data_IF_811166651017
#
_entry.id   IF_811166651017
#
_cell.length_a   1.000
_cell.length_b   1.000
_cell.length_c   1.000
_cell.angle_alpha   90.00
_cell.angle_beta   90.00
_cell.angle_gamma   90.00
#
_symmetry.space_group_name_H-M   'P 1'
#
loop_
_entity.id
_entity.type
_entity.pdbx_description
1 polymer ?
#
# COMPACT_ATOMS: atom_id res chain seq x y z
N UNK A 1 0.48 19.45 4.85
CA UNK A 1 0.05 18.36 4.60
C UNK A 1 1.36 17.29 3.69
N UNK A 2 1.91 16.64 3.98
CA UNK A 2 2.74 16.01 2.69
C UNK A 2 2.20 15.22 2.17
N UNK A 3 2.03 15.38 0.77
CA UNK A 3 1.11 14.68 -0.56
C UNK A 3 2.10 13.14 -0.56
N UNK A 4 1.49 12.11 -0.50
CA UNK A 4 1.97 10.76 -0.35
C UNK A 4 2.73 10.52 -1.80
N UNK A 5 4.16 10.08 -2.36
CA UNK A 5 4.26 10.12 -4.08
C UNK A 5 3.33 9.19 -4.39
N UNK A 6 3.07 7.71 -3.54
CA UNK A 6 1.91 6.74 -3.99
C UNK A 6 0.68 6.34 -3.45
N UNK A 7 -0.58 6.18 -4.22
CA UNK A 7 -1.40 6.02 -3.32
C UNK A 7 -1.63 4.27 -3.80
N UNK A 8 -2.21 3.04 -2.63
CA UNK A 8 -2.17 1.81 -2.91
C UNK A 8 -3.31 1.81 -2.89
N UNK A 9 -3.95 1.05 -4.52
CA UNK A 9 -5.34 1.04 -4.21
C UNK A 9 -5.50 -1.11 -3.95
N UNK A 10 -4.80 -1.30 -4.56
CA UNK A 10 -5.39 -3.15 -4.12
C UNK A 10 -3.81 -3.97 -3.66
N UNK A 11 -4.39 -5.25 -3.08
CA UNK A 11 -3.22 -6.23 -2.80
C UNK A 11 -3.29 -7.59 -3.49
N UNK A 12 -2.23 -8.10 -3.97
CA UNK A 12 -2.15 -9.68 -4.30
C UNK A 12 -1.62 -10.26 -2.94
N UNK A 13 -1.89 -11.27 -2.30
CA UNK A 13 -1.15 -11.83 -1.69
C UNK A 13 -0.83 -13.80 -2.21
N UNK A 14 0.06 -14.00 -1.83
CA UNK A 14 0.69 -15.34 -2.32
C UNK A 14 -0.01 -16.58 -2.16
N UNK A 15 -0.18 -17.42 -2.64
CA UNK A 15 -0.97 -18.53 -2.60
C UNK A 15 -1.43 -18.88 -1.04
N UNK A 16 -0.29 -18.69 -0.04
CA UNK A 16 -0.35 -19.23 1.18
C UNK A 16 -1.94 -18.21 1.95
N UNK A 17 -1.96 -16.99 1.62
CA UNK A 17 -2.21 -15.70 2.21
C UNK A 17 -2.03 -15.31 3.03
N UNK A 18 -0.33 -15.90 3.22
CA UNK A 18 0.44 -14.96 4.64
C UNK A 18 0.93 -13.85 4.34
N UNK A 19 1.44 -13.38 2.61
CA UNK A 19 2.59 -12.49 2.41
C UNK A 19 2.09 -11.68 1.56
N UNK A 20 2.11 -10.36 1.58
CA UNK A 20 1.40 -9.85 0.43
C UNK A 20 2.70 -9.96 -0.65
N UNK A 21 2.26 -10.73 -1.79
CA UNK A 21 3.12 -11.04 -3.37
C UNK A 21 3.34 -9.66 -3.96
N UNK A 22 2.24 -8.62 -4.71
CA UNK A 22 2.38 -7.73 -5.27
C UNK A 22 1.40 -6.49 -4.58
N UNK A 23 1.53 -5.43 -4.48
CA UNK A 23 0.72 -4.10 -4.57
C UNK A 23 0.22 -3.57 -5.75
N UNK A 24 -0.54 -2.98 -5.77
CA UNK A 24 -1.36 -2.19 -6.89
C UNK A 24 -1.35 -0.94 -6.44
N UNK A 25 -0.32 0.00 -7.10
CA UNK A 25 0.06 1.40 -6.48
C UNK A 25 -0.36 2.36 -8.16
N UNK A 26 -0.63 3.61 -7.56
CA UNK A 26 -0.49 4.93 -8.73
C UNK A 26 0.37 5.70 -8.04
N UNK A 27 1.01 6.25 -9.13
CA UNK A 27 2.01 7.49 -8.53
C UNK A 27 1.13 8.84 -8.73
N UNK A 28 1.68 9.90 -7.81
CA UNK A 28 1.48 10.81 -7.31
C UNK A 28 2.01 12.28 -8.30
N UNK A 29 1.72 12.77 -9.15
CA UNK A 29 2.82 14.18 -9.83
C UNK A 29 2.22 15.05 -9.12
N UNK A 30 2.91 15.72 -8.41
CA UNK A 30 2.92 17.08 -7.40
C UNK A 30 2.29 18.14 -8.38
N UNK A 31 0.84 18.78 -8.25
CA UNK A 31 0.59 19.05 -9.29
C UNK A 31 -0.69 18.93 -10.48
N UNK A 32 -0.56 17.58 -9.99
CA UNK A 32 -1.61 16.95 -10.62
C UNK A 32 -2.59 16.02 -9.86
N UNK A 33 -3.96 16.98 -10.69
CA UNK A 33 -5.20 16.29 -10.15
C UNK A 33 -5.26 14.58 -10.34
N UNK A 34 -4.74 13.81 -11.12
CA UNK A 34 -5.05 12.43 -11.82
C UNK A 34 -4.12 11.87 -11.31
N UNK A 35 -4.60 10.86 -10.95
CA UNK A 35 -3.88 9.17 -10.65
C UNK A 35 -3.41 9.11 -11.66
N UNK A 36 -2.30 8.49 -12.06
CA UNK A 36 -1.44 7.67 -12.74
C UNK A 36 -2.22 6.43 -12.97
N UNK A 37 -1.58 5.80 -14.08
CA UNK A 37 -2.18 3.93 -13.63
C UNK A 37 -1.77 3.18 -13.17
N UNK A 38 -2.55 2.22 -12.86
CA UNK A 38 -2.09 1.76 -11.66
C UNK A 38 -0.76 0.53 -11.94
N UNK A 39 0.24 0.46 -11.50
CA UNK A 39 1.51 0.05 -11.31
C UNK A 39 1.51 -1.16 -10.51
N UNK A 40 1.66 -2.48 -10.93
CA UNK A 40 2.13 -3.71 -9.95
C UNK A 40 3.57 -3.56 -9.62
N UNK A 41 3.75 -3.53 -7.97
CA UNK A 41 4.78 -3.16 -7.48
C UNK A 41 5.33 -4.95 -6.71
N UNK A 42 6.11 -5.44 -6.59
CA UNK A 42 6.20 -6.15 -6.11
C UNK A 42 6.97 -5.70 -4.15
N UNK A 43 6.14 -6.81 -3.36
CA UNK A 43 6.51 -6.29 -2.00
C UNK A 43 8.14 -6.02 -2.18
N UNK A 44 9.28 -6.58 -2.34
CA UNK A 44 10.33 -5.78 -2.18
C UNK A 44 10.97 -4.56 -2.69
N UNK A 45 9.89 -4.24 -4.11
CA UNK A 45 10.11 -3.31 -4.93
C UNK A 45 9.66 -2.24 -3.30
N UNK A 46 8.49 -2.15 -3.13
CA UNK A 46 8.03 -0.95 -2.19
C UNK A 46 8.41 -1.11 -0.76
N UNK A 47 9.23 -2.27 0.07
CA UNK A 47 10.01 -1.45 0.60
C UNK A 47 11.47 -1.52 0.61
N UNK A 48 12.11 -1.36 -1.10
CA UNK A 48 13.19 -0.50 -1.51
C UNK A 48 12.54 1.12 -1.49
N UNK A 49 11.30 1.08 -2.40
CA UNK A 49 11.14 2.56 -2.26
C UNK A 49 10.73 3.71 -1.16
N UNK A 50 10.06 2.82 -0.14
CA UNK A 50 9.95 3.30 1.29
C UNK A 50 11.49 3.45 2.09
N UNK A 51 12.01 2.95 1.93
CA UNK A 51 13.76 2.81 2.80
C UNK A 51 14.36 3.80 1.47
N UNK A 52 14.41 4.66 0.32
CA UNK A 52 14.68 5.40 -0.56
C UNK A 52 13.77 6.53 -0.25
N UNK A 53 12.85 7.01 0.92
CA UNK A 53 12.08 7.66 1.58
C UNK A 53 10.64 8.06 0.60
N UNK A 54 10.84 6.92 0.00
CA UNK A 54 8.86 7.17 -1.18
C UNK A 54 8.05 6.94 0.26
N UNK A 55 6.85 7.73 0.38
CA UNK A 55 5.59 7.62 1.04
C UNK A 55 4.69 7.05 0.33
N UNK A 56 4.24 6.45 0.97
CA UNK A 56 2.62 5.34 0.16
C UNK A 56 1.97 5.33 1.49
N UNK A 57 0.32 5.45 0.55
CA UNK A 57 -0.58 5.53 1.40
C UNK A 57 -1.88 4.72 0.55
N UNK A 58 -2.55 4.22 1.44
CA UNK A 58 -3.68 3.34 0.82
C UNK A 58 -4.80 4.28 0.34
N UNK A 59 -5.48 4.22 -0.66
CA UNK A 59 -6.46 4.10 -0.91
C UNK A 59 -7.66 3.10 -1.27
N UNK A 60 -9.18 3.71 -0.96
CA UNK A 60 -10.41 2.66 -0.97
C UNK A 60 -11.47 3.52 -2.29
N UNK A 61 -12.20 2.40 -2.48
CA UNK A 61 -13.01 3.09 -3.22
C UNK A 61 -14.46 3.47 -2.19
N UNK A 62 -14.60 4.55 -2.18
CA UNK A 62 -15.75 4.67 -1.25
C UNK A 62 -17.52 4.39 -2.07
N UNK A 63 -18.25 4.00 -0.99
CA UNK A 63 -19.83 3.70 -1.30
C UNK A 63 -20.19 4.54 -2.64
N UNK A 64 -19.66 5.79 -2.57
CA UNK A 64 -20.38 7.29 -3.45
C UNK A 64 -19.47 7.35 -4.95
N UNK A 65 -18.80 6.23 -4.83
CA UNK A 65 -17.87 6.04 -6.13
C UNK A 65 -16.53 6.91 -6.08
N UNK A 66 -16.26 7.68 -4.97
CA UNK A 66 -15.26 8.49 -5.19
C UNK A 66 -13.89 7.74 -4.44
N UNK A 67 -12.81 7.89 -4.36
CA UNK A 67 -11.59 7.46 -3.81
C UNK A 67 -11.52 7.85 -2.17
N UNK A 68 -11.18 7.12 -1.38
CA UNK A 68 -11.00 7.58 0.44
C UNK A 68 -9.49 7.12 0.45
N UNK A 69 -9.11 8.26 1.09
CA UNK A 69 -7.76 7.88 1.77
C UNK A 69 -7.46 7.22 2.93
N UNK A 70 -6.54 6.38 2.91
CA UNK A 70 -6.48 5.46 3.93
C UNK A 70 -5.97 6.08 4.81
N UNK A 71 -5.12 4.83 5.37
CA UNK A 71 -3.68 5.03 6.46
C UNK A 71 -2.12 4.74 5.12
N UNK A 72 -1.24 5.68 5.97
CA UNK A 72 -0.18 5.44 5.61
C UNK A 72 0.46 4.04 5.51
N UNK A 73 1.50 3.78 4.56
CA UNK A 73 1.77 2.13 4.99
C UNK A 73 3.51 2.66 5.40
N UNK A 74 3.63 1.47 6.49
CA UNK A 74 4.20 1.38 7.63
C UNK A 74 5.10 -0.08 6.78
N UNK A 75 6.73 0.26 7.13
CA UNK A 75 7.31 -1.18 7.21
C UNK A 75 7.28 -1.72 8.85
N UNK A 76 6.83 -2.68 9.31
CA UNK A 76 6.58 -2.90 10.73
C UNK A 76 8.06 -4.27 10.60
N UNK A 77 8.54 -4.24 11.33
CA UNK A 77 9.72 -5.32 11.49
C UNK A 77 9.28 -6.50 12.33
N UNK A 78 9.05 -7.75 11.95
CA UNK A 78 8.45 -8.29 13.02
C UNK A 78 9.45 -10.21 12.82
N UNK A 79 10.97 -9.82 12.94
CA UNK A 79 11.55 -10.64 12.44
C UNK A 79 11.79 -11.48 11.03
N UNK A 80 10.95 -10.85 10.28
CA UNK A 80 10.44 -11.17 8.57
C UNK A 80 10.31 -9.61 8.77
N UNK A 81 10.63 -8.71 7.86
CA UNK A 81 9.82 -7.71 7.24
C UNK A 81 8.21 -8.12 6.88
N UNK A 82 7.08 -6.82 7.57
CA UNK A 82 5.63 -7.10 6.98
C UNK A 82 5.27 -5.87 7.24
N UNK A 83 4.19 -5.57 6.09
CA UNK A 83 3.85 -4.13 5.54
C UNK A 83 2.26 -4.13 6.25
N UNK A 84 2.11 -3.34 7.29
CA UNK A 84 0.81 -2.92 7.99
C UNK A 84 0.52 -1.94 8.34
N UNK A 85 -0.33 -1.72 8.49
CA UNK A 85 -1.85 -0.39 8.60
C UNK A 85 -1.55 0.24 10.03
N UNK A 86 -1.19 -0.88 11.03
CA UNK A 86 -1.31 -0.68 12.38
C UNK A 86 -0.63 -1.89 12.86
N UNK A 87 0.43 -1.51 13.93
CA UNK A 87 1.42 -2.15 14.50
C UNK A 87 0.71 -3.40 15.62
N UNK A 88 0.20 -4.71 15.63
CA UNK A 88 -0.48 -5.77 15.78
C UNK A 88 0.65 -6.74 15.98
N UNK A 89 0.94 -7.44 17.05
CA UNK A 89 1.54 -7.96 17.27
C UNK A 89 1.79 -9.69 16.49
N UNK A 90 0.82 -9.45 15.64
CA UNK A 90 0.70 -10.57 15.16
C UNK A 90 1.55 -10.57 13.64
N UNK A 91 1.73 -12.27 13.24
CA UNK A 91 2.42 -12.47 12.20
C UNK A 91 2.46 -12.14 10.95
N UNK A 92 1.74 -11.76 10.77
CA UNK A 92 0.44 -11.51 9.49
C UNK A 92 0.57 -10.06 9.04
N UNK A 93 0.69 -9.79 7.42
CA UNK A 93 -0.07 -8.85 7.13
C UNK A 93 -1.47 -8.08 7.14
N UNK A 94 -1.70 -7.42 8.05
CA UNK A 94 -3.17 -6.67 7.94
C UNK A 94 -2.88 -5.55 7.48
N UNK A 95 -3.72 -5.44 6.08
CA UNK A 95 -3.95 -4.45 5.33
C UNK A 95 -5.64 -4.54 5.04
N UNK A 96 -6.16 -4.63 6.53
CA UNK A 96 -7.98 -4.88 6.37
C UNK A 96 -9.03 -4.27 5.64
N UNK A 97 -8.90 -3.54 4.78
CA UNK A 97 -9.99 -3.07 3.96
C UNK A 97 -8.88 -2.57 2.23
N UNK A 98 -8.46 -3.37 2.29
CA UNK A 98 -7.93 -3.69 0.67
C UNK A 98 -8.48 -4.26 -0.19
N UNK A 99 -9.47 -4.00 -0.88
CA UNK A 99 -9.33 -5.54 -2.18
C UNK A 99 -8.41 -5.64 -2.61
N UNK A 100 -8.00 -7.71 -3.11
CA UNK A 100 -7.43 -8.57 -3.68
C UNK A 100 -7.90 -8.85 -4.93
N UNK A 101 -7.16 -8.98 -6.26
CA UNK A 101 -6.69 -9.26 -7.25
C UNK A 101 -6.19 -10.27 -7.65
#
# INVERSE_FOLDING_TARGET
>A
MANPDFYVSAVNYNSDETHIAKLRVHEVKVGSNTLQPAQELTRPKVIELIERGKSFTTIFKKADGNWGVGAPLQIAPVTTKYLKTKNDQTTKDNLENLPSF
#
